data_IF_868324923129
#
_entry.id   IF_868324923129
#
_cell.length_a   1.000
_cell.length_b   1.000
_cell.length_c   1.000
_cell.angle_alpha   90.00
_cell.angle_beta   90.00
_cell.angle_gamma   90.00
#
_symmetry.space_group_name_H-M   'P 1'
#
loop_
_entity.id
_entity.type
_entity.pdbx_description
1 polymer ?
#
# COMPACT_ATOMS: atom_id res chain seq x y z
N UNK A 1 14.07 12.27 20.49
CA UNK A 1 12.62 12.79 20.12
C UNK A 1 12.75 12.81 18.53
N UNK A 2 11.98 12.01 17.83
CA UNK A 2 11.51 12.04 16.21
C UNK A 2 10.75 13.44 16.04
N UNK A 3 11.02 14.11 15.71
CA UNK A 3 10.34 15.18 15.10
C UNK A 3 9.19 15.02 14.04
N UNK A 4 8.05 14.87 14.83
CA UNK A 4 6.62 14.50 13.91
C UNK A 4 6.77 15.31 12.71
N UNK A 5 6.58 14.16 11.35
CA UNK A 5 6.62 14.93 9.94
C UNK A 5 5.08 15.88 10.05
N UNK A 6 5.35 16.04 8.73
CA UNK A 6 3.86 17.19 8.36
C UNK A 6 3.33 16.63 6.80
N UNK A 7 2.72 15.79 7.01
CA UNK A 7 2.13 15.35 5.30
C UNK A 7 1.65 15.97 5.47
N UNK A 8 0.37 15.67 3.92
CA UNK A 8 -0.54 16.08 2.80
C UNK A 8 -1.39 16.91 3.85
N UNK A 9 -1.84 16.30 4.70
CA UNK A 9 -3.34 16.65 5.68
C UNK A 9 -2.77 16.85 7.02
N UNK A 10 -1.81 17.62 7.32
CA UNK A 10 -1.40 17.81 8.37
C UNK A 10 -0.20 17.02 9.37
N UNK A 11 -0.04 17.00 10.61
CA UNK A 11 0.71 16.24 11.27
C UNK A 11 0.40 14.48 10.59
N UNK A 12 1.95 14.13 10.52
CA UNK A 12 1.30 12.49 10.42
C UNK A 12 1.51 12.19 11.73
N UNK A 13 0.95 10.41 12.08
CA UNK A 13 1.21 9.77 12.55
C UNK A 13 2.17 9.71 13.80
N UNK A 14 2.73 9.66 14.92
CA UNK A 14 3.81 9.20 16.02
C UNK A 14 3.79 7.72 15.94
N UNK A 15 5.48 7.59 15.80
CA UNK A 15 5.58 6.21 16.46
C UNK A 15 4.68 5.47 17.30
N UNK A 16 4.26 6.55 18.68
CA UNK A 16 3.66 6.30 19.26
C UNK A 16 2.44 5.74 19.85
N UNK A 17 1.56 6.09 18.06
CA UNK A 17 0.10 5.68 18.22
C UNK A 17 0.32 4.31 17.75
N UNK A 18 0.87 3.54 17.54
CA UNK A 18 0.72 1.76 16.97
C UNK A 18 1.60 1.13 17.88
N UNK A 19 0.48 0.04 18.50
CA UNK A 19 1.18 -0.93 18.72
C UNK A 19 2.50 -1.56 17.84
N UNK A 20 3.88 -1.62 18.50
CA UNK A 20 4.87 -2.70 17.24
C UNK A 20 5.81 -3.46 17.90
N UNK A 21 6.17 -4.46 17.11
CA UNK A 21 7.17 -5.08 17.73
C UNK A 21 7.81 -5.72 16.94
N UNK A 22 9.53 -5.83 17.37
CA UNK A 22 10.97 -6.20 16.28
C UNK A 22 11.55 -7.38 17.21
N UNK A 23 11.66 -8.71 16.50
CA UNK A 23 12.33 -9.84 16.92
C UNK A 23 13.22 -10.02 16.02
N UNK A 24 13.78 -10.83 16.48
CA UNK A 24 14.85 -11.83 15.76
C UNK A 24 14.33 -13.14 16.24
N UNK A 25 14.22 -13.71 15.18
CA UNK A 25 13.56 -15.06 14.93
C UNK A 25 14.63 -16.23 15.27
N UNK A 26 14.63 -17.16 16.13
CA UNK A 26 15.44 -18.32 16.05
C UNK A 26 15.50 -18.82 14.76
N UNK A 27 16.78 -19.35 14.59
CA UNK A 27 17.77 -20.34 13.63
C UNK A 27 18.25 -18.71 12.43
N UNK A 28 18.32 -17.65 12.73
CA UNK A 28 18.22 -16.50 12.29
C UNK A 28 16.87 -15.96 11.46
N UNK A 29 16.89 -14.87 10.99
CA UNK A 29 16.07 -13.94 10.44
C UNK A 29 15.11 -12.90 11.53
N UNK A 30 14.15 -12.01 11.09
CA UNK A 30 13.39 -11.39 11.75
C UNK A 30 12.04 -11.29 11.28
N UNK A 31 11.40 -10.52 12.28
CA UNK A 31 9.93 -10.60 11.90
C UNK A 31 9.59 -9.06 12.66
N UNK A 32 9.08 -7.91 11.99
CA UNK A 32 8.41 -6.69 12.39
C UNK A 32 6.95 -6.86 12.32
N UNK A 33 6.32 -6.33 13.49
CA UNK A 33 4.66 -6.21 13.43
C UNK A 33 4.40 -4.27 13.44
N UNK A 34 3.61 -4.02 12.89
CA UNK A 34 2.97 -3.22 13.26
C UNK A 34 1.25 -3.53 13.54
N UNK A 35 0.35 -2.83 14.39
CA UNK A 35 -0.78 -2.92 14.78
C UNK A 35 -1.20 -1.37 14.27
N UNK A 36 -2.07 -0.77 13.77
CA UNK A 36 -2.56 0.46 13.51
C UNK A 36 -3.63 0.76 14.49
N UNK A 37 -3.54 2.41 14.74
CA UNK A 37 -4.71 2.56 15.28
C UNK A 37 -5.93 2.44 14.34
N UNK A 38 -7.24 2.33 14.79
CA UNK A 38 -8.66 1.57 13.98
C UNK A 38 -8.27 3.30 12.67
N UNK A 39 -8.50 2.87 11.56
CA UNK A 39 -8.29 3.61 10.04
C UNK A 39 -10.02 4.19 10.30
N UNK A 40 -10.82 5.03 10.80
CA UNK A 40 -11.83 5.65 11.01
C UNK A 40 -12.63 5.95 9.59
N UNK A 41 -13.95 5.30 9.17
CA UNK A 41 -14.42 6.25 8.30
C UNK A 41 -13.99 5.33 7.15
N UNK A 42 -13.15 4.52 6.93
CA UNK A 42 -12.53 3.36 6.04
C UNK A 42 -13.35 2.17 6.04
N UNK A 43 -13.23 1.64 4.86
CA UNK A 43 -13.75 0.19 4.60
C UNK A 43 -13.22 -0.51 3.84
N UNK A 44 -13.11 -2.39 4.14
CA UNK A 44 -12.19 -2.94 3.12
C UNK A 44 -12.41 -2.93 1.85
N UNK A 45 -13.43 -1.94 1.29
CA UNK A 45 -13.56 -1.80 -0.27
C UNK A 45 -13.23 -0.60 -0.69
N UNK A 46 -12.90 0.53 0.57
CA UNK A 46 -11.66 1.41 0.14
C UNK A 46 -10.53 1.28 -0.01
N UNK A 47 -9.79 0.21 0.59
CA UNK A 47 -8.18 -0.12 0.86
C UNK A 47 -8.16 -1.37 -0.26
N UNK A 48 -9.19 -2.00 -0.91
CA UNK A 48 -9.05 -2.91 -2.36
C UNK A 48 -8.73 -1.88 -3.50
N UNK A 49 -10.18 -1.47 -3.43
CA UNK A 49 -10.02 0.37 -4.80
C UNK A 49 -8.53 1.25 -4.34
N UNK A 50 -8.22 1.43 -3.42
CA UNK A 50 -7.04 2.21 -3.00
C UNK A 50 -5.36 1.15 -3.83
N UNK A 51 -5.43 0.02 -2.95
CA UNK A 51 -4.66 -0.62 -3.62
C UNK A 51 -4.40 -1.03 -5.25
N UNK A 52 -5.70 -0.82 -5.77
CA UNK A 52 -5.87 -1.03 -6.92
C UNK A 52 -5.62 0.09 -8.20
N UNK A 53 -5.26 1.12 -7.49
CA UNK A 53 -5.44 2.41 -7.98
C UNK A 53 -4.22 3.31 -7.40
N UNK A 54 -3.66 2.67 -6.45
CA UNK A 54 -2.41 3.10 -6.72
C UNK A 54 -1.17 3.93 -7.15
N UNK A 55 -1.40 3.69 -8.31
CA UNK A 55 -0.61 3.94 -9.64
C UNK A 55 -0.89 5.17 -10.59
N UNK A 56 -2.18 5.41 -9.91
CA UNK A 56 -2.83 6.68 -10.32
C UNK A 56 -2.45 8.18 -10.06
N UNK A 57 -3.09 9.21 -10.88
CA UNK A 57 -2.77 10.57 -10.44
C UNK A 57 -4.25 10.99 -9.80
N UNK A 58 -4.41 11.99 -9.38
CA UNK A 58 -5.33 13.00 -8.88
C UNK A 58 -5.07 13.78 -8.74
N UNK A 59 -6.30 15.25 -8.72
CA UNK A 59 -6.62 16.55 -8.89
C UNK A 59 -7.32 16.61 -7.26
N UNK A 60 -6.92 15.69 -6.04
CA UNK A 60 -7.36 16.09 -5.03
C UNK A 60 -6.75 16.71 -4.16
N UNK A 61 -7.14 18.09 -3.43
CA UNK A 61 -6.18 18.75 -3.09
C UNK A 61 -6.39 19.16 -1.11
N UNK A 62 -6.85 18.28 -1.24
CA UNK A 62 -7.69 17.91 0.91
C UNK A 62 -8.95 18.15 0.93
N UNK A 63 -9.63 18.90 -0.03
CA UNK A 63 -10.65 19.59 0.05
C UNK A 63 -11.82 19.04 -1.23
N UNK A 64 -10.99 19.11 -2.42
CA UNK A 64 -12.11 19.09 -4.05
C UNK A 64 -10.92 19.11 -5.01
N UNK A 65 -11.46 18.70 -5.66
CA UNK A 65 -10.93 17.99 -7.34
C UNK A 65 -10.41 18.92 -7.70
N UNK A 66 -10.19 20.45 -7.39
CA UNK A 66 -9.54 21.10 -8.34
C UNK A 66 -8.11 21.40 -8.85
N UNK A 67 -7.64 20.58 -7.51
CA UNK A 67 -5.94 20.97 -7.44
C UNK A 67 -4.94 20.56 -8.67
N UNK A 68 -3.91 20.95 -8.73
CA UNK A 68 -2.83 20.37 -9.62
C UNK A 68 -2.51 18.80 -9.54
N UNK A 69 -2.29 18.06 -10.50
CA UNK A 69 -2.16 16.74 -10.73
C UNK A 69 -1.19 16.13 -9.99
N UNK A 70 -1.52 15.18 -9.15
CA UNK A 70 0.12 14.41 -8.35
C UNK A 70 -0.59 13.36 -8.30
N UNK A 71 0.69 12.26 -7.92
CA UNK A 71 0.31 10.88 -8.03
C UNK A 71 -0.46 10.44 -6.96
N UNK A 72 -1.32 9.74 -6.76
CA UNK A 72 -2.29 9.44 -5.41
C UNK A 72 -0.80 9.04 -4.54
N UNK A 73 0.31 8.16 -4.73
CA UNK A 73 0.84 7.65 -4.14
C UNK A 73 1.48 8.66 -2.69
N UNK A 74 1.44 9.80 -3.54
CA UNK A 74 2.69 11.24 -2.57
C UNK A 74 1.14 11.60 -1.80
N UNK A 75 -0.27 11.34 -1.83
CA UNK A 75 -1.19 11.34 -0.99
C UNK A 75 -0.79 10.92 0.25
N UNK A 76 -0.19 9.65 0.54
CA UNK A 76 -0.35 9.12 0.85
C UNK A 76 1.05 8.99 2.28
N UNK A 77 2.14 9.34 1.28
CA UNK A 77 3.54 9.89 2.36
C UNK A 77 4.32 10.74 1.19
N UNK A 78 3.94 11.87 1.45
CA UNK A 78 4.44 13.15 0.29
C UNK A 78 5.87 12.88 0.39
N UNK A 79 6.33 13.01 1.47
CA UNK A 79 8.20 13.00 1.58
C UNK A 79 8.77 11.62 1.75
N UNK A 80 8.61 10.03 1.63
CA UNK A 80 9.21 8.75 1.74
C UNK A 80 9.01 8.28 0.56
N UNK A 81 7.65 8.74 -0.59
CA UNK A 81 6.72 8.33 -1.50
C UNK A 81 7.80 8.49 -3.07
N UNK A 82 8.59 7.73 -3.39
CA UNK A 82 8.64 8.58 -5.22
C UNK A 82 7.96 8.27 -5.82
N UNK A 83 7.64 6.67 -5.93
CA UNK A 83 6.87 6.28 -7.27
C UNK A 83 6.23 5.19 -7.03
N UNK A 84 5.11 4.30 -7.08
CA UNK A 84 4.66 3.29 -7.47
C UNK A 84 3.88 2.81 -8.40
N UNK A 85 4.35 1.55 -9.20
CA UNK A 85 3.26 1.22 -10.45
C UNK A 85 3.35 -0.55 -10.69
N UNK A 86 1.86 -1.06 -11.51
CA UNK A 86 2.14 -1.96 -11.57
C UNK A 86 2.96 -2.55 -12.89
N UNK A 87 3.62 -3.00 -12.54
CA UNK A 87 5.07 -3.82 -13.62
C UNK A 87 4.21 -5.06 -14.23
N UNK A 88 3.51 -5.74 -13.31
CA UNK A 88 2.26 -6.85 -14.39
C UNK A 88 1.76 -6.75 -13.84
N UNK A 89 0.31 -6.27 -14.60
CA UNK A 89 -1.21 -6.37 -13.76
C UNK A 89 -1.81 -7.68 -14.39
N UNK A 90 -2.08 -8.76 -13.02
CA UNK A 90 -2.77 -9.74 -13.76
C UNK A 90 -4.66 -9.73 -13.32
N UNK A 91 -5.83 -9.60 -13.53
CA UNK A 91 -6.92 -9.08 -13.85
C UNK A 91 -7.81 -10.39 -13.49
N UNK A 92 -9.07 -10.64 -12.39
CA UNK A 92 -9.96 -11.44 -13.39
C UNK A 92 -11.16 -10.31 -13.78
N UNK A 93 -11.96 -11.19 -14.46
CA UNK A 93 -13.07 -10.60 -15.51
C UNK A 93 -14.01 -9.44 -14.77
N UNK A 94 -13.75 -9.07 -13.20
CA UNK A 94 -14.22 -8.23 -12.64
C UNK A 94 -13.65 -6.89 -12.73
N UNK A 95 -12.08 -7.52 -12.96
CA UNK A 95 -10.94 -6.53 -12.95
C UNK A 95 -10.17 -6.45 -11.76
N UNK A 96 -10.18 -7.21 -11.10
CA UNK A 96 -10.07 -7.53 -9.45
C UNK A 96 -8.15 -8.11 -9.35
N UNK A 97 -7.34 -7.12 -9.04
CA UNK A 97 -5.93 -8.16 -9.05
C UNK A 97 -5.86 -9.30 -8.72
N UNK A 98 -5.13 -10.24 -9.12
CA UNK A 98 -5.34 -11.32 -9.26
C UNK A 98 -3.79 -11.83 -8.60
N UNK A 99 -3.47 -12.88 -7.30
CA UNK A 99 -2.22 -13.68 -7.02
C UNK A 99 -1.27 -13.56 -8.79
N UNK A 100 0.21 -13.34 -8.40
CA UNK A 100 0.99 -13.49 -9.46
C UNK A 100 1.46 -12.14 -10.15
N UNK A 101 0.15 -10.67 -10.04
CA UNK A 101 0.81 -9.48 -10.17
C UNK A 101 2.38 -9.24 -9.87
N UNK A 102 2.74 -7.99 -10.37
CA UNK A 102 4.21 -7.35 -9.98
C UNK A 102 3.86 -5.87 -9.77
N UNK A 103 4.18 -5.40 -8.20
CA UNK A 103 4.40 -4.05 -7.75
C UNK A 103 5.65 -3.58 -8.09
N UNK A 104 5.66 -2.47 -8.72
CA UNK A 104 7.10 -2.21 -8.07
C UNK A 104 7.53 -0.84 -7.31
N UNK A 105 7.63 -0.62 -6.49
CA UNK A 105 7.87 0.56 -5.37
C UNK A 105 9.12 1.26 -5.00
N UNK A 106 9.41 2.53 -5.29
CA UNK A 106 10.17 3.47 -5.16
C UNK A 106 9.94 4.13 -3.56
N UNK A 107 10.62 4.07 -3.24
CA UNK A 107 10.41 5.24 -2.06
C UNK A 107 12.01 5.14 -0.65
N UNK A 108 11.99 5.84 -0.08
CA UNK A 108 12.68 6.28 0.79
C UNK A 108 12.58 6.60 2.50
N UNK A 109 12.91 6.25 3.68
CA UNK A 109 12.20 6.21 4.40
C UNK A 109 13.70 5.95 5.83
N UNK A 110 13.82 7.39 6.60
CA UNK A 110 14.71 7.18 7.21
C UNK A 110 16.35 7.27 6.72
N UNK A 111 16.56 7.85 5.80
CA UNK A 111 17.99 8.04 4.41
C UNK A 111 18.26 6.09 3.92
N UNK A 112 16.92 5.50 3.90
CA UNK A 112 17.34 4.57 3.20
C UNK A 112 16.38 4.42 1.67
N UNK A 113 17.54 3.78 0.81
CA UNK A 113 16.40 3.93 -0.63
C UNK A 113 15.65 2.68 -1.27
N UNK A 114 14.46 2.31 -1.40
CA UNK A 114 13.89 1.02 -1.63
C UNK A 114 13.19 1.46 -3.45
N UNK A 115 13.75 0.25 -3.75
CA UNK A 115 13.72 0.48 -5.32
C UNK A 115 13.45 -0.93 -5.68
N UNK A 116 12.56 -1.64 -5.52
CA UNK A 116 12.07 -3.11 -5.72
C UNK A 116 10.92 -3.65 -6.15
N UNK A 117 10.49 -4.68 -6.68
CA UNK A 117 9.32 -5.59 -7.28
C UNK A 117 9.19 -6.40 -6.62
N UNK A 118 7.80 -5.84 -5.83
CA UNK A 118 7.09 -7.09 -5.04
C UNK A 118 6.64 -7.84 -6.16
N UNK A 119 6.15 -9.55 -5.70
CA UNK A 119 5.40 -10.50 -6.26
C UNK A 119 4.29 -10.54 -5.26
N UNK A 120 2.75 -10.43 -5.83
CA UNK A 120 1.34 -9.89 -5.19
C UNK A 120 1.27 -11.60 -5.27
N UNK A 121 1.04 -12.56 -3.63
CA UNK A 121 0.50 -13.72 -3.31
C UNK A 121 -0.79 -13.91 -2.73
N UNK A 122 -1.31 -12.58 -1.99
CA UNK A 122 -2.74 -12.58 -2.07
C UNK A 122 -3.21 -11.02 -1.85
N UNK A 123 -4.77 -10.47 -2.40
CA UNK A 123 -5.04 -9.59 -2.58
C UNK A 123 -6.50 -9.94 -2.98
N UNK A 124 -7.05 -9.70 -1.62
CA UNK A 124 -8.75 -10.08 -1.64
C UNK A 124 -9.49 -8.93 -0.15
N UNK A 125 -10.16 -9.76 0.51
CA UNK A 125 -10.92 -8.92 1.58
C UNK A 125 -10.09 -9.37 3.07
N UNK A 126 -9.55 -10.29 3.04
CA UNK A 126 -8.41 -10.19 3.94
C UNK A 126 -7.06 -9.62 4.19
N UNK A 127 -6.73 -9.00 3.35
CA UNK A 127 -5.53 -8.80 2.78
C UNK A 127 -4.71 -8.57 1.46
N UNK A 128 -3.73 -8.05 1.68
CA UNK A 128 -2.70 -8.04 0.54
C UNK A 128 -1.59 -8.19 0.51
N UNK A 129 -0.79 -9.33 0.70
CA UNK A 129 0.67 -9.83 0.57
C UNK A 129 1.52 -9.81 -0.19
N UNK A 130 2.99 -9.58 -0.13
CA UNK A 130 3.86 -9.71 -0.80
C UNK A 130 4.92 -10.61 -0.59
N UNK A 131 5.52 -11.31 -1.86
CA UNK A 131 6.76 -11.83 -1.60
C UNK A 131 8.06 -10.84 -1.79
N UNK A 132 8.64 -10.36 -1.28
CA UNK A 132 10.22 -10.27 -0.88
C UNK A 132 10.99 -11.29 -1.63
N UNK A 133 11.67 -10.68 -2.86
CA UNK A 133 12.35 -11.48 -3.33
C UNK A 133 14.31 -10.65 -3.90
N UNK A 134 15.61 -11.30 -3.38
CA UNK A 134 16.46 -11.09 -4.25
C UNK A 134 16.86 -12.06 -5.37
N UNK A 135 17.31 -11.56 -6.41
CA UNK A 135 18.02 -12.43 -7.28
C UNK A 135 16.81 -13.49 -7.92
N UNK A 136 15.72 -12.81 -8.02
CA UNK A 136 14.98 -14.12 -8.05
C UNK A 136 13.94 -15.30 -6.71
N UNK A 137 15.51 -15.09 -5.90
CA UNK A 137 14.94 -16.12 -4.48
C UNK A 137 13.58 -15.36 -4.07
N UNK A 138 12.91 -16.54 -2.88
CA UNK A 138 12.01 -15.55 -1.64
C UNK A 138 13.27 -15.22 -0.50
N UNK A 139 13.13 -14.65 -0.01
CA UNK A 139 13.88 -14.03 0.97
C UNK A 139 13.39 -13.46 2.27
N UNK A 140 11.41 -13.20 1.72
CA UNK A 140 10.74 -12.48 3.12
C UNK A 140 9.57 -12.53 2.43
N UNK A 141 8.20 -12.27 3.15
CA UNK A 141 7.01 -11.14 2.48
C UNK A 141 6.62 -10.14 3.29
N UNK A 142 5.78 -9.17 3.37
CA UNK A 142 5.54 -8.18 3.58
C UNK A 142 3.71 -8.78 3.45
N UNK A 143 3.03 -8.49 4.83
CA UNK A 143 1.61 -8.82 4.68
C UNK A 143 1.09 -8.15 5.78
N UNK A 144 -0.08 -7.01 4.77
CA UNK A 144 -1.10 -6.46 5.41
C UNK A 144 -2.48 -7.41 5.42
N UNK A 145 -2.81 -7.46 6.64
CA UNK A 145 -3.89 -7.64 7.62
C UNK A 145 -5.29 -6.78 7.34
N UNK A 146 -6.34 -6.53 6.94
CA UNK A 146 -7.10 -5.72 7.66
C UNK A 146 -8.80 -6.54 7.91
N UNK A 147 -9.93 -6.11 8.63
CA UNK A 147 -10.42 -6.36 9.44
C UNK A 147 -11.52 -5.21 9.39
N UNK A 148 -12.55 -5.27 9.02
CA UNK A 148 -13.89 -4.36 9.42
C UNK A 148 -14.37 -4.40 10.36
N UNK A 149 -14.27 -3.25 11.31
CA UNK A 149 -15.44 -3.35 12.89
C UNK A 149 -16.27 -2.02 12.31
N UNK A 150 -16.94 -1.57 13.66
CA UNK A 150 -17.99 -0.46 13.81
C UNK A 150 -16.90 0.73 13.65
N UNK A 151 -17.26 1.42 12.96
CA UNK A 151 -16.81 2.51 12.19
C UNK A 151 -15.32 2.54 11.76
N UNK A 152 -14.59 1.46 11.15
CA UNK A 152 -13.80 1.29 10.42
C UNK A 152 -13.10 0.55 10.02
N UNK A 153 -11.52 0.71 10.19
CA UNK A 153 -11.20 -0.92 9.64
C UNK A 153 -9.56 -0.87 10.16
N UNK A 154 -9.43 -2.65 11.52
CA UNK A 154 -8.35 -2.32 11.77
C UNK A 154 -7.12 -2.95 10.94
N UNK A 155 -6.25 -2.48 10.75
CA UNK A 155 -5.40 -3.14 9.80
C UNK A 155 -3.75 -3.07 10.58
N UNK A 156 -3.17 -4.31 10.15
CA UNK A 156 -2.03 -4.88 10.74
C UNK A 156 -0.96 -4.85 9.74
N UNK A 157 0.26 -4.72 10.02
CA UNK A 157 1.56 -4.76 8.93
C UNK A 157 2.19 -5.47 9.33
N UNK A 158 3.02 -7.25 8.70
CA UNK A 158 3.75 -7.74 8.81
C UNK A 158 4.62 -8.32 8.36
N UNK A 159 6.25 -7.65 8.19
CA UNK A 159 7.49 -8.24 7.59
C UNK A 159 8.05 -9.50 8.48
N UNK A 160 8.18 -10.28 7.15
CA UNK A 160 9.21 -11.78 8.10
C UNK A 160 10.33 -11.07 6.81
N UNK A 161 11.99 -11.59 7.32
CA UNK A 161 12.56 -12.06 6.29
C UNK A 161 13.52 -13.29 6.78
N UNK A 162 12.87 -14.23 6.16
CA UNK A 162 13.64 -15.81 6.29
C UNK A 162 13.49 -15.81 5.17
N UNK A 163 14.74 -16.61 4.43
CA UNK A 163 15.16 -17.16 3.48
C UNK A 163 14.70 -18.94 3.41
N UNK A 164 13.48 -19.49 3.36
CA UNK A 164 13.43 -21.22 3.70
C UNK A 164 14.21 -21.98 2.04
N UNK A 165 14.72 -21.47 1.56
CA UNK A 165 15.50 -22.38 0.77
C UNK A 165 16.09 -23.30 1.28
N UNK A 166 16.19 -24.97 0.81
CA UNK A 166 16.76 -25.78 1.44
C UNK A 166 18.57 -25.90 1.37
N UNK A 167 19.61 -25.53 1.75
CA UNK A 167 21.05 -25.62 2.20
C UNK A 167 21.31 -24.36 2.25
N UNK A 168 20.99 -23.50 1.63
CA UNK A 168 21.11 -21.91 1.28
C UNK A 168 20.45 -20.94 2.30
N UNK A 169 19.27 -21.32 2.31
CA UNK A 169 18.46 -20.62 3.26
C UNK A 169 18.81 -20.03 4.53
N UNK A 170 19.50 -20.40 5.02
CA UNK A 170 20.76 -20.07 6.81
C UNK A 170 21.40 -18.84 5.83
N UNK A 171 21.80 -18.83 4.87
CA UNK A 171 23.35 -18.21 4.57
C UNK A 171 22.46 -16.87 3.95
N UNK A 172 21.44 -17.01 2.78
CA UNK A 172 20.42 -15.97 2.55
C UNK A 172 19.90 -15.32 3.39
N UNK A 173 18.91 -15.77 4.35
CA UNK A 173 18.50 -15.17 5.57
C UNK A 173 19.47 -14.06 6.43
N UNK A 174 20.92 -14.52 6.27
CA UNK A 174 21.84 -13.73 7.07
C UNK A 174 22.36 -13.13 6.51
N UNK A 175 22.53 -12.94 5.04
CA UNK A 175 22.77 -11.74 3.86
C UNK A 175 21.73 -10.91 4.16
N UNK A 176 20.66 -11.27 3.64
CA UNK A 176 19.38 -10.44 4.07
C UNK A 176 19.02 -9.87 5.06
N UNK A 177 19.56 -10.29 6.23
CA UNK A 177 19.50 -9.27 7.95
C UNK A 177 20.73 -8.42 7.57
N UNK A 178 21.64 -8.78 7.60
CA UNK A 178 23.09 -8.03 7.38
C UNK A 178 23.14 -6.98 6.44
N UNK A 179 22.84 -6.98 5.65
CA UNK A 179 22.99 -5.86 4.28
C UNK A 179 21.33 -5.45 3.73
N UNK A 180 20.65 -5.77 3.76
CA UNK A 180 19.44 -5.53 3.21
C UNK A 180 17.85 -5.30 4.43
N UNK A 181 17.79 -5.61 5.28
CA UNK A 181 16.99 -5.68 6.35
C UNK A 181 17.60 -5.47 7.96
N UNK A 182 18.57 -4.58 8.13
CA UNK A 182 18.89 -3.78 8.79
C UNK A 182 17.97 -3.30 10.10
N UNK A 183 18.12 -3.73 11.93
CA UNK A 183 17.07 -3.41 12.21
C UNK A 183 17.19 -1.62 12.27
N UNK A 184 17.99 -0.88 11.95
CA UNK A 184 18.09 0.65 11.83
C UNK A 184 16.90 1.13 10.07
N UNK A 185 17.07 0.40 9.63
CA UNK A 185 16.29 -0.12 8.20
C UNK A 185 14.82 -0.32 8.62
N UNK A 186 14.92 -1.44 9.23
CA UNK A 186 13.59 -2.22 9.72
C UNK A 186 12.50 -1.30 10.62
N UNK A 187 13.52 -0.17 11.67
CA UNK A 187 12.71 0.55 12.63
C UNK A 187 12.27 2.30 11.46
N UNK A 188 12.83 2.21 10.76
CA UNK A 188 12.76 3.42 9.64
C UNK A 188 11.42 3.31 9.07
N UNK A 189 11.20 1.44 8.36
CA UNK A 189 10.23 1.56 7.52
C UNK A 189 9.18 1.45 8.67
N UNK A 190 9.07 0.86 9.80
CA UNK A 190 8.04 0.69 10.48
C UNK A 190 7.49 1.81 11.15
N UNK A 191 8.59 3.30 11.10
CA UNK A 191 7.94 4.70 11.82
C UNK A 191 7.34 5.27 9.98
N UNK A 192 7.60 4.77 8.57
CA UNK A 192 7.02 5.15 7.64
C UNK A 192 5.34 4.32 7.34
N UNK A 193 5.58 3.61 7.61
CA UNK A 193 4.29 2.43 7.95
C UNK A 193 3.07 3.37 8.56
N UNK A 194 3.51 3.45 9.47
CA UNK A 194 2.51 4.01 10.77
C UNK A 194 2.21 5.46 10.21
N UNK A 195 3.26 6.43 9.51
CA UNK A 195 2.66 7.63 9.09
C UNK A 195 1.87 7.46 7.61
N UNK A 196 2.25 6.55 6.76
CA UNK A 196 1.09 6.42 5.71
C UNK A 196 -0.32 5.67 6.29
N UNK A 197 -0.42 4.81 7.02
CA UNK A 197 -1.37 4.13 7.09
C UNK A 197 -2.20 5.84 8.01
N UNK A 198 -1.24 6.22 8.61
CA UNK A 198 -2.54 6.91 9.54
C UNK A 198 -2.89 8.31 8.72
N UNK A 199 -2.27 8.63 6.74
CA UNK A 199 -3.14 9.47 6.74
C UNK A 199 -4.26 9.06 5.44
N UNK A 200 -4.23 7.33 5.30
CA UNK A 200 -5.64 6.33 4.52
C UNK A 200 -6.78 7.38 4.96
N UNK A 201 -7.72 7.58 6.42
CA UNK A 201 -8.57 8.11 6.69
C UNK A 201 -8.99 9.39 5.92
N UNK A 202 -7.74 10.03 5.53
CA UNK A 202 -7.95 11.56 5.24
C UNK A 202 -8.48 11.96 4.36
N UNK A 203 -7.87 10.71 2.96
CA UNK A 203 -8.43 11.24 1.72
C UNK A 203 -9.21 9.39 1.17
N UNK A 204 -8.67 8.32 1.52
CA UNK A 204 -9.21 7.56 0.35
C UNK A 204 -10.44 7.05 0.28
N UNK A 205 -11.34 7.60 1.51
CA UNK A 205 -13.14 7.57 1.15
C UNK A 205 -13.22 8.44 0.54
N UNK A 206 -12.71 9.57 0.07
CA UNK A 206 -12.75 11.07 -0.90
C UNK A 206 -12.61 10.57 -1.84
N UNK A 207 -11.45 9.55 -2.16
CA UNK A 207 -11.17 9.33 -3.85
C UNK A 207 -12.04 8.42 -4.24
N UNK A 208 -12.61 7.47 -3.40
CA UNK A 208 -12.83 6.40 -3.57
C UNK A 208 -14.51 6.68 -4.21
N UNK A 209 -15.39 7.76 -3.38
CA UNK A 209 -16.19 8.26 -4.00
C UNK A 209 -16.77 9.43 -4.86
N UNK A 210 -15.13 9.70 -5.10
CA UNK A 210 -15.18 10.69 -6.05
C UNK A 210 -15.40 9.81 -7.56
N UNK A 211 -14.48 8.92 -7.78
CA UNK A 211 -14.31 7.77 -8.45
C UNK A 211 -15.79 7.21 -8.91
N UNK A 212 -16.90 6.79 -8.13
CA UNK A 212 -17.88 6.04 -8.24
C UNK A 212 -18.29 7.13 -8.92
N UNK A 213 -18.85 8.57 -8.88
CA UNK A 213 -19.43 9.58 -9.36
C UNK A 213 -19.46 9.90 -11.03
N UNK A 214 -17.74 9.85 -10.95
CA UNK A 214 -17.60 10.20 -11.92
C UNK A 214 -17.62 9.02 -13.17
N UNK A 215 -17.59 7.61 -12.72
CA UNK A 215 -18.17 6.53 -13.69
C UNK A 215 -19.46 6.23 -13.94
N UNK A 216 -20.11 6.73 -12.72
CA UNK A 216 -21.77 7.05 -13.17
C UNK A 216 -21.96 8.09 -14.04
N UNK A 217 -21.11 9.31 -14.00
CA UNK A 217 -21.67 10.22 -14.79
C UNK A 217 -21.27 9.69 -16.67
N UNK A 218 -19.85 9.09 -16.78
CA UNK A 218 -19.80 8.14 -18.13
C UNK A 218 -20.93 7.19 -18.29
N UNK A 219 -20.84 6.59 -17.22
CA UNK A 219 -21.76 5.15 -18.08
C UNK A 219 -23.33 5.83 -18.39
N UNK A 220 -24.09 7.34 -17.73
CA UNK A 220 -24.96 7.57 -18.16
C UNK A 220 -24.99 8.38 -20.22
N UNK A 221 -23.60 9.00 -20.04
CA UNK A 221 -23.47 9.53 -21.54
C UNK A 221 -23.44 8.57 -22.31
N UNK A 222 -22.80 7.84 -22.30
CA UNK A 222 -23.16 6.36 -23.09
C UNK A 222 -23.94 6.32 -23.94
N UNK A 223 -25.18 5.62 -22.80
CA UNK A 223 -26.32 5.45 -22.95
C UNK A 223 -27.48 6.19 -23.26
N UNK A 224 -27.20 7.49 -22.95
CA UNK A 224 -27.91 8.71 -23.87
C UNK A 224 -27.53 8.71 -25.49
N UNK A 225 -26.31 8.43 -25.57
CA UNK A 225 -25.80 9.15 -27.31
C UNK A 225 -26.24 7.34 -27.75
N UNK A 226 -26.47 6.77 -27.58
CA UNK A 226 -27.47 5.21 -28.20
C UNK A 226 -28.63 5.38 -28.54
N UNK A 227 -29.00 6.29 -27.71
CA UNK A 227 -30.51 6.67 -27.90
C UNK A 227 -31.10 7.95 -28.98
N UNK A 228 -30.20 8.42 -30.16
CA UNK A 228 -30.48 8.80 -31.17
C UNK A 228 -31.58 8.15 -32.12
N UNK A 229 -32.24 8.38 -32.12
CA UNK A 229 -33.15 7.49 -33.74
C UNK A 229 -32.77 8.04 -34.90
N UNK A 230 -31.80 7.03 -35.68
CA UNK A 230 -31.54 7.18 -36.85
C UNK A 230 -33.27 7.77 -37.68
N UNK A 231 -33.19 9.03 -37.26
CA UNK A 231 -34.64 9.17 -38.99
C UNK A 231 -34.25 9.00 -40.18
N UNK A 232 -34.50 7.71 -40.33
CA UNK A 232 -34.55 7.69 -42.08
C UNK A 232 -35.80 8.59 -42.68
N UNK A 233 -34.83 9.53 -44.06
CA UNK A 233 -35.67 10.05 -44.82
C UNK A 233 -35.41 9.09 -46.37
#
# INVERSE_FOLDING_TARGET
MSTQKIGFFGLMKSFDSAESAFETMAGGGLTATVKHELMRGVTIDHLIWWFRNIDQTTTFNGGDFDGAAIDVYKLWHPHDHIKVRWKKKITDDSGHIQPGSVIGIHETFGGFVVNESSLITQFDREGFHFQMGILGLKVGHLLHFYREIDGGVLYETEMEIKCRAPLIGKLLTWLACRFFATEPKIRAWMQHNIEECGESEKFIPQLYEHSRTVNSESGRRVSASECIPTSSH
#
